data_IF_984705756246
#
_entry.id   IF_984705756246
#
_cell.length_a   1.000
_cell.length_b   1.000
_cell.length_c   1.000
_cell.angle_alpha   90.00
_cell.angle_beta   90.00
_cell.angle_gamma   90.00
#
_symmetry.space_group_name_H-M   'P 1'
#
loop_
_entity.id
_entity.type
_entity.pdbx_description
1 polymer ?
#
# COMPACT_ATOMS: atom_id res chain seq x y z
N UNK A 1 1.91 -10.01 -4.32
CA UNK A 1 1.20 -8.58 -3.64
C UNK A 1 -0.16 -8.54 -4.04
N UNK A 2 -0.38 -9.01 -5.43
CA UNK A 2 -1.88 -8.52 -5.31
C UNK A 2 -3.13 -9.35 -4.74
N UNK A 3 -3.02 -10.52 -4.47
CA UNK A 3 -3.85 -12.02 -3.88
C UNK A 3 -3.85 -10.85 -2.43
N UNK A 4 -2.90 -10.10 -1.36
CA UNK A 4 -2.51 -10.22 -0.22
C UNK A 4 -3.68 -8.49 -0.38
N UNK A 5 -3.44 -7.81 -1.41
CA UNK A 5 -4.33 -6.22 -1.78
C UNK A 5 -5.53 -6.38 -1.76
N UNK A 6 -6.13 -7.63 -2.43
CA UNK A 6 -6.69 -8.26 -2.49
C UNK A 6 -8.23 -8.68 -1.46
N UNK A 7 -7.43 -9.57 -0.45
CA UNK A 7 -8.10 -9.57 0.87
C UNK A 7 -8.27 -8.00 1.70
N UNK A 8 -7.13 -7.51 1.61
CA UNK A 8 -7.38 -5.94 2.58
C UNK A 8 -8.44 -5.35 1.88
N UNK A 9 -8.64 -5.14 0.97
CA UNK A 9 -9.77 -4.43 0.18
C UNK A 9 -10.55 -5.30 0.34
N UNK A 10 -10.90 -6.24 0.53
CA UNK A 10 -12.26 -7.10 0.64
C UNK A 10 -12.57 -6.79 2.44
N UNK A 11 -11.45 -7.06 2.84
CA UNK A 11 -11.70 -6.64 4.84
C UNK A 11 -12.28 -5.13 5.01
N UNK A 12 -11.76 -4.19 4.23
CA UNK A 12 -12.05 -2.81 3.96
C UNK A 12 -13.63 -2.53 3.48
N UNK A 13 -13.89 -3.59 2.86
CA UNK A 13 -15.98 -3.73 1.89
C UNK A 13 -16.58 -4.02 3.17
N UNK A 14 -16.23 -5.12 3.80
CA UNK A 14 -16.74 -5.87 4.80
C UNK A 14 -17.13 -5.06 5.45
N UNK A 15 -16.34 -4.31 6.14
CA UNK A 15 -16.28 -3.22 7.38
C UNK A 15 -16.96 -2.17 6.99
N UNK A 16 -16.97 -1.50 6.02
CA UNK A 16 -17.80 -0.40 5.05
C UNK A 16 -19.30 -1.21 5.24
N UNK A 17 -19.31 -1.96 5.00
CA UNK A 17 -21.08 -2.81 4.94
C UNK A 17 -21.63 -3.11 6.24
N UNK A 18 -20.91 -3.45 7.46
CA UNK A 18 -20.94 -3.89 8.69
C UNK A 18 -21.33 -2.71 9.37
N UNK A 19 -21.30 -0.98 9.13
CA UNK A 19 -21.37 0.15 9.95
C UNK A 19 -19.79 0.25 10.72
N UNK A 20 -18.84 -0.24 10.57
CA UNK A 20 -17.91 -0.30 11.45
C UNK A 20 -17.01 1.02 10.48
N UNK A 21 -16.67 1.73 11.96
CA UNK A 21 -15.92 3.36 11.71
C UNK A 21 -14.51 2.84 11.50
N UNK A 22 -13.68 2.20 11.37
CA UNK A 22 -12.33 2.11 11.66
C UNK A 22 -12.17 1.05 9.53
N UNK A 23 -13.05 1.73 8.81
CA UNK A 23 -13.18 1.17 7.34
C UNK A 23 -11.48 0.86 6.61
N UNK A 24 -10.52 1.57 7.16
CA UNK A 24 -9.19 1.93 6.79
C UNK A 24 -8.60 0.72 7.30
N UNK A 25 -7.66 -0.53 6.69
CA UNK A 25 -6.37 -1.27 7.29
C UNK A 25 -5.23 -0.42 6.72
N UNK A 26 -4.03 0.64 7.71
CA UNK A 26 -3.37 0.89 7.70
C UNK A 26 -2.45 0.14 7.19
N UNK A 27 -1.53 0.70 6.40
CA UNK A 27 -0.67 -0.07 5.83
C UNK A 27 0.92 0.62 5.67
N UNK A 28 2.01 0.15 5.81
CA UNK A 28 3.34 0.61 5.23
C UNK A 28 4.34 -0.44 4.52
N UNK A 29 5.44 0.35 3.79
CA UNK A 29 6.05 -0.70 2.66
C UNK A 29 6.92 -0.99 3.34
N UNK A 30 7.29 -1.44 4.66
CA UNK A 30 8.07 -1.72 5.60
C UNK A 30 9.41 -1.15 5.48
N UNK A 31 10.21 -2.05 4.58
CA UNK A 31 11.87 -1.64 4.10
C UNK A 31 11.74 -1.10 2.84
N UNK A 32 12.45 -0.52 2.41
CA UNK A 32 13.18 -0.31 0.51
C UNK A 32 14.72 0.38 0.79
N UNK A 33 14.93 0.30 -0.69
CA UNK A 33 16.09 -0.69 -1.26
C UNK A 33 16.61 0.87 -1.30
N UNK A 34 18.08 1.47 -0.83
CA UNK A 34 18.97 2.46 -1.02
C UNK A 34 18.78 2.52 -2.77
N UNK A 35 18.62 3.62 -3.28
CA UNK A 35 18.29 3.74 -4.45
C UNK A 35 18.11 5.22 -4.86
N UNK A 36 18.80 5.54 -5.96
CA UNK A 36 19.31 6.76 -6.33
C UNK A 36 19.66 7.77 -5.55
N UNK A 37 19.13 9.34 -4.98
CA UNK A 37 19.93 10.26 -3.82
C UNK A 37 20.04 9.52 -2.62
N UNK A 38 19.27 7.85 -2.47
CA UNK A 38 19.55 7.69 -0.99
C UNK A 38 21.11 7.39 -1.05
N UNK A 39 21.89 7.11 -1.95
CA UNK A 39 23.05 6.77 -1.75
C UNK A 39 24.04 7.86 -1.14
N UNK A 40 23.53 8.87 -1.43
CA UNK A 40 24.27 10.59 -1.55
C UNK A 40 23.93 11.05 0.51
N UNK A 41 23.43 9.94 1.42
CA UNK A 41 23.37 10.01 2.33
C UNK A 41 23.41 8.57 3.27
N UNK A 42 23.46 8.78 4.82
CA UNK A 42 23.55 7.66 5.70
C UNK A 42 22.00 6.94 5.94
N UNK A 43 21.54 6.60 5.77
CA UNK A 43 20.75 5.83 6.00
C UNK A 43 20.66 4.35 6.84
N UNK A 44 19.33 4.38 7.63
CA UNK A 44 19.43 3.07 8.29
C UNK A 44 19.01 1.95 7.60
N UNK A 45 19.69 0.50 7.45
CA UNK A 45 19.77 -0.66 6.37
C UNK A 45 18.18 -0.83 6.62
N UNK A 46 17.88 -0.79 4.82
CA UNK A 46 16.04 -0.82 4.57
C UNK A 46 15.04 0.20 5.30
N UNK A 47 15.57 1.46 5.83
CA UNK A 47 14.90 2.24 6.07
C UNK A 47 15.40 3.92 4.99
N UNK A 48 15.76 3.03 3.90
CA UNK A 48 16.12 4.75 2.64
C UNK A 48 14.87 5.81 2.16
N UNK A 49 14.45 6.82 1.76
CA UNK A 49 13.57 7.12 1.71
C UNK A 49 12.93 7.01 0.58
N UNK A 50 13.79 6.88 -0.83
CA UNK A 50 13.32 6.91 -1.94
C UNK A 50 12.69 5.15 -2.22
N UNK A 51 13.50 4.12 -2.19
CA UNK A 51 13.48 3.31 -1.50
C UNK A 51 11.65 2.90 -1.10
N UNK A 52 11.77 3.49 0.22
CA UNK A 52 10.43 3.07 1.05
C UNK A 52 8.88 3.57 0.06
N UNK A 53 9.62 4.84 -0.19
CA UNK A 53 8.71 5.72 -1.49
C UNK A 53 8.22 4.76 -2.44
N UNK A 54 9.00 4.77 -2.91
CA UNK A 54 8.35 3.83 -4.30
C UNK A 54 7.81 2.69 -3.82
N UNK A 55 8.06 1.90 -2.88
CA UNK A 55 7.45 0.88 -2.19
C UNK A 55 5.64 1.25 -1.78
N UNK A 56 5.61 2.11 -0.97
CA UNK A 56 4.82 2.74 -0.87
C UNK A 56 3.58 3.15 -2.29
N UNK A 57 4.09 3.60 -3.53
CA UNK A 57 3.58 4.18 -4.47
C UNK A 57 2.94 3.06 -5.10
N UNK A 58 3.60 1.51 -5.22
CA UNK A 58 3.31 0.48 -5.76
C UNK A 58 1.63 -0.26 -4.69
N UNK A 59 2.06 -0.30 -3.70
CA UNK A 59 1.07 -0.72 -2.54
C UNK A 59 -0.18 0.39 -2.89
N UNK A 60 -0.30 1.70 -3.05
CA UNK A 60 -1.30 2.88 -3.66
C UNK A 60 -1.98 2.42 -4.57
N UNK A 61 -1.14 2.22 -5.56
CA UNK A 61 -1.43 2.43 -7.08
C UNK A 61 -2.17 1.21 -7.40
N UNK A 62 -1.12 0.03 -6.77
CA UNK A 62 -2.11 -1.72 -6.38
C UNK A 62 -3.62 -1.12 -5.79
N UNK A 63 -3.96 -0.98 -4.64
CA UNK A 63 -5.04 -0.67 -3.95
C UNK A 63 -5.95 -0.34 -4.60
N UNK A 64 -5.41 1.30 -5.61
CA UNK A 64 -6.73 2.28 -6.19
C UNK A 64 -6.96 1.71 -7.48
N UNK A 65 -6.02 0.43 -7.80
CA UNK A 65 -6.65 -0.15 -9.14
C UNK A 65 -7.31 -1.06 -8.73
N UNK A 66 -6.97 -1.89 -7.90
CA UNK A 66 -8.15 -2.86 -7.81
C UNK A 66 -9.60 -2.10 -7.38
N UNK A 67 -9.69 -0.92 -6.45
CA UNK A 67 -10.82 -0.73 -6.06
C UNK A 67 -11.79 0.27 -7.35
N UNK A 68 -11.37 0.90 -8.15
CA UNK A 68 -11.67 1.17 -9.29
C UNK A 68 -12.06 -0.04 -10.39
N UNK A 69 -11.31 -1.10 -10.47
CA UNK A 69 -12.09 -2.78 -11.43
C UNK A 69 -13.32 -2.96 -10.48
N UNK A 70 -13.10 -2.75 -9.04
CA UNK A 70 -14.62 -3.63 -8.31
C UNK A 70 -15.60 -3.15 -8.26
N UNK A 71 -16.18 -1.08 -8.39
CA UNK A 71 -16.62 -0.11 -9.04
C UNK A 71 -17.40 -0.44 -10.41
N UNK A 72 -16.51 -0.68 -11.14
CA UNK A 72 -16.67 -0.36 -12.80
C UNK A 72 -17.20 -2.20 -13.17
N UNK A 73 -17.24 -2.92 -12.11
CA UNK A 73 -17.86 -4.77 -12.21
C UNK A 73 -19.50 -4.43 -11.78
N UNK A 74 -19.91 -3.74 -11.33
CA UNK A 74 -21.07 -3.18 -10.40
C UNK A 74 -22.20 -2.43 -11.07
#
# INVERSE_FOLDING_TARGET
MEKVMNSIVEGQYRRMLTGQTDIAIPMRPDHGDKIWTDHNYDTYPGYSLIGRLKGLSELKGLEAGIKFNRIAKN
#
